data_IF_174867165398
#
_entry.id   IF_174867165398
#
_cell.length_a   1.000
_cell.length_b   1.000
_cell.length_c   1.000
_cell.angle_alpha   90.00
_cell.angle_beta   90.00
_cell.angle_gamma   90.00
#
_symmetry.space_group_name_H-M   'P 1'
#
loop_
_entity.id
_entity.type
_entity.pdbx_description
1 polymer ?
#
# COMPACT_ATOMS: atom_id res chain seq x y z
N UNK A 1 -7.13 3.25 5.99
CA UNK A 1 -6.35 2.61 4.38
C UNK A 1 -5.00 3.26 5.36
N UNK A 2 -3.92 2.84 5.35
CA UNK A 2 -2.58 3.14 6.36
C UNK A 2 -1.76 3.29 5.02
N UNK A 3 -1.25 5.09 4.44
CA UNK A 3 -0.63 4.95 3.44
C UNK A 3 1.08 6.42 4.06
N UNK A 4 0.86 5.87 5.82
CA UNK A 4 1.76 7.00 6.49
C UNK A 4 3.32 6.25 6.13
N UNK A 5 4.29 6.83 6.74
CA UNK A 5 5.61 6.51 6.93
C UNK A 5 5.59 5.16 8.16
N UNK A 6 6.48 4.20 8.26
CA UNK A 6 7.02 3.58 9.41
C UNK A 6 6.47 4.50 10.90
N UNK A 7 7.50 5.29 10.84
CA UNK A 7 8.00 6.94 11.97
C UNK A 7 6.60 7.28 12.28
N UNK A 8 5.92 7.78 11.18
CA UNK A 8 4.45 8.41 11.67
C UNK A 8 3.35 6.95 11.75
N UNK A 9 3.50 6.36 11.52
CA UNK A 9 2.51 5.31 12.16
C UNK A 9 2.77 4.47 13.29
N UNK A 10 4.10 4.18 14.01
CA UNK A 10 4.65 3.84 15.11
C UNK A 10 3.85 5.03 16.53
N UNK A 11 3.86 6.37 15.68
CA UNK A 11 2.84 6.86 17.23
C UNK A 11 1.38 6.97 17.49
N UNK A 12 1.42 6.31 16.30
CA UNK A 12 -0.39 5.45 16.49
C UNK A 12 -1.06 4.17 17.45
N UNK A 13 -1.26 4.76 18.38
CA UNK A 13 -1.81 3.63 19.33
C UNK A 13 -2.91 2.72 18.89
N UNK A 14 -2.24 1.55 18.39
CA UNK A 14 -3.85 0.73 17.40
C UNK A 14 -4.50 0.18 18.36
N UNK A 15 -4.14 -0.28 19.58
CA UNK A 15 -4.57 -0.83 20.42
C UNK A 15 -6.29 -0.46 20.64
N UNK A 16 -6.22 0.95 20.26
CA UNK A 16 -7.36 2.11 21.12
C UNK A 16 -8.06 1.95 19.70
N UNK A 17 -7.63 1.58 18.45
CA UNK A 17 -8.71 1.70 17.77
C UNK A 17 -9.85 0.46 16.94
N UNK A 18 -10.98 0.70 16.76
CA UNK A 18 -11.95 -0.22 16.39
C UNK A 18 -12.23 -0.04 14.89
N UNK A 19 -10.88 -0.28 14.10
CA UNK A 19 -11.20 -0.41 12.89
C UNK A 19 -9.89 -1.53 11.86
N UNK A 20 -10.46 -1.40 11.10
CA UNK A 20 -9.21 -2.61 10.08
C UNK A 20 -8.55 -1.84 9.53
N UNK A 21 -7.20 -2.10 9.76
CA UNK A 21 -6.01 -1.51 9.09
C UNK A 21 -5.64 -1.82 8.10
N UNK A 22 -5.81 -1.58 6.68
CA UNK A 22 -5.00 -2.51 5.40
C UNK A 22 -4.19 -1.09 5.16
N UNK A 23 -2.52 -2.26 4.83
CA UNK A 23 -1.58 -1.76 4.53
C UNK A 23 -0.97 -1.67 3.40
N UNK A 24 0.04 -1.15 2.86
CA UNK A 24 0.39 -0.61 1.58
C UNK A 24 1.96 -1.14 1.46
N UNK A 25 2.60 -2.03 0.78
CA UNK A 25 3.86 -2.53 0.38
C UNK A 25 4.14 -2.35 -0.94
N UNK A 26 5.29 -1.23 -1.68
CA UNK A 26 5.01 -1.08 -3.05
C UNK A 26 6.80 -1.57 -3.12
N UNK A 27 7.06 -2.37 -4.42
CA UNK A 27 8.77 -3.20 -4.19
C UNK A 27 8.65 -3.11 -5.94
N UNK A 28 9.74 -3.04 -6.45
CA UNK A 28 10.50 -3.99 -7.33
C UNK A 28 10.66 -5.28 -7.48
N UNK A 29 10.12 -5.52 -8.91
CA UNK A 29 10.23 -6.86 -9.07
C UNK A 29 11.64 -7.27 -9.96
N UNK A 30 12.42 -8.00 -9.88
CA UNK A 30 13.39 -8.93 -10.84
C UNK A 30 13.48 -9.60 -10.62
N UNK A 31 12.88 -10.96 -11.68
CA UNK A 31 12.85 -11.96 -11.51
C UNK A 31 11.99 -12.45 -10.00
N UNK A 32 12.42 -13.61 -9.77
CA UNK A 32 12.03 -13.27 -7.65
C UNK A 32 12.36 -12.64 -6.85
N UNK A 33 13.06 -12.10 -7.34
CA UNK A 33 13.89 -10.48 -5.95
C UNK A 33 12.90 -9.37 -6.04
N UNK A 34 12.78 -9.04 -4.84
CA UNK A 34 11.72 -8.11 -4.71
C UNK A 34 12.60 -7.08 -3.49
N UNK A 35 12.73 -5.99 -4.37
CA UNK A 35 13.66 -4.50 -3.56
C UNK A 35 12.75 -3.80 -3.18
N UNK A 36 12.92 -3.12 -2.11
CA UNK A 36 12.52 -1.03 -1.82
C UNK A 36 12.68 -0.70 -3.17
N UNK A 37 12.02 0.25 -3.24
CA UNK A 37 12.01 1.44 -4.25
C UNK A 37 12.47 2.84 -3.84
N UNK A 38 13.27 2.82 -2.78
CA UNK A 38 13.62 4.46 -2.28
C UNK A 38 12.34 5.00 -1.84
N UNK A 39 12.89 6.43 -2.45
CA UNK A 39 12.28 7.71 -2.15
C UNK A 39 10.80 7.57 -2.79
N UNK A 40 10.34 6.67 -4.24
CA UNK A 40 9.36 6.46 -4.79
C UNK A 40 8.29 5.94 -3.89
N UNK A 41 8.67 5.59 -2.54
CA UNK A 41 7.49 5.04 -2.02
C UNK A 41 6.58 6.39 -1.80
N UNK A 42 7.46 7.21 -1.60
CA UNK A 42 6.20 8.52 -0.89
C UNK A 42 5.48 9.09 -2.14
N UNK A 43 6.44 9.20 -2.99
CA UNK A 43 4.86 9.25 -4.54
C UNK A 43 3.58 8.30 -4.48
N UNK A 44 4.23 6.97 -4.33
CA UNK A 44 3.29 5.79 -4.71
C UNK A 44 2.08 5.46 -3.50
N UNK A 45 2.77 6.43 -2.11
CA UNK A 45 1.64 6.22 -1.49
C UNK A 45 1.18 7.97 -1.22
N UNK A 46 1.25 9.00 -2.42
CA UNK A 46 0.12 9.85 -2.32
C UNK A 46 -0.70 9.86 -3.59
N UNK A 47 0.23 8.74 -4.24
CA UNK A 47 -0.68 8.15 -5.73
C UNK A 47 -2.04 7.13 -5.17
N UNK A 48 -1.93 6.33 -4.06
CA UNK A 48 -2.71 5.64 -3.65
C UNK A 48 -3.61 6.50 -3.07
N UNK A 49 -3.12 7.18 -2.10
CA UNK A 49 -4.24 8.35 -1.91
C UNK A 49 -5.19 9.33 -2.20
N UNK A 50 -4.70 9.31 -3.52
CA UNK A 50 -5.54 10.39 -4.64
C UNK A 50 -6.29 8.98 -5.45
N UNK A 51 -5.99 8.16 -5.83
CA UNK A 51 -6.77 6.87 -5.89
C UNK A 51 -8.25 6.70 -5.62
N UNK A 52 -7.65 6.39 -3.96
CA UNK A 52 -8.47 5.96 -2.92
C UNK A 52 -10.15 7.07 -2.92
N UNK A 53 -8.97 8.15 -3.02
CA UNK A 53 -10.45 9.63 -2.99
C UNK A 53 -11.11 9.84 -4.14
N UNK A 54 -10.23 9.76 -5.70
CA UNK A 54 -10.90 9.94 -6.59
C UNK A 54 -12.26 8.67 -7.27
N UNK A 55 -11.87 7.37 -6.77
CA UNK A 55 -12.58 6.22 -7.18
C UNK A 55 -13.33 5.98 -5.83
N UNK A 56 -13.41 6.41 -4.92
CA UNK A 56 -14.42 6.66 -3.72
C UNK A 56 -14.58 5.39 -3.14
N UNK A 57 -12.84 4.59 -3.02
CA UNK A 57 -12.75 3.65 -2.73
C UNK A 57 -13.22 3.09 -1.10
N UNK A 58 -14.32 1.72 -0.62
CA UNK A 58 -14.77 1.88 0.71
C UNK A 58 -13.94 0.28 0.65
N UNK A 59 -14.29 -0.31 -0.04
CA UNK A 59 -13.66 -1.66 -0.54
C UNK A 59 -12.61 -2.40 -0.80
N UNK A 60 -11.67 -3.73 0.22
CA UNK A 60 -10.14 -3.65 -0.34
C UNK A 60 -9.85 -4.39 -1.52
N UNK A 61 -10.92 -4.81 -2.23
CA UNK A 61 -10.99 -5.86 -3.76
C UNK A 61 -10.53 -4.86 -4.72
N UNK A 62 -11.25 -3.55 -4.78
CA UNK A 62 -11.34 -2.14 -5.69
C UNK A 62 -9.45 -1.35 -5.36
N UNK A 63 -9.08 -1.60 -4.50
CA UNK A 63 -7.29 -1.39 -4.18
C UNK A 63 -6.32 -2.60 -4.79
N UNK A 64 -6.74 -3.53 -5.49
CA UNK A 64 -6.35 -3.72 -5.90
C UNK A 64 -5.99 -3.51 -8.25
N UNK A 65 -7.12 -2.51 -8.55
CA UNK A 65 -7.08 -2.27 -9.25
C UNK A 65 -6.25 -1.02 -9.81
N UNK A 66 -5.54 -0.55 -8.76
CA UNK A 66 -4.27 0.17 -8.79
C UNK A 66 -3.61 0.13 -9.32
N UNK A 67 -2.87 0.40 -10.56
CA UNK A 67 -2.19 0.84 -11.88
C UNK A 67 -0.81 1.77 -11.85
N UNK A 68 -0.91 2.55 -11.31
CA UNK A 68 -0.18 4.26 -11.34
C UNK A 68 1.68 3.90 -11.74
N UNK A 69 1.97 4.25 -11.82
CA UNK A 69 3.45 4.03 -12.27
C UNK A 69 3.74 2.84 -12.60
N UNK A 70 3.00 2.05 -13.43
CA UNK A 70 3.87 0.71 -13.68
C UNK A 70 3.45 -0.41 -12.32
N UNK A 71 2.88 0.37 -11.06
CA UNK A 71 2.90 -0.82 -10.30
C UNK A 71 1.36 -1.68 -10.37
N UNK A 72 1.37 -2.66 -9.90
CA UNK A 72 0.61 -3.82 -10.45
C UNK A 72 -0.06 -4.82 -8.64
N UNK A 73 -1.49 -4.76 -8.61
CA UNK A 73 -1.32 -5.63 -7.44
C UNK A 73 -0.14 -7.37 -7.71
N UNK A 74 -0.13 -7.74 -6.34
CA UNK A 74 1.18 -8.56 -6.63
C UNK A 74 0.24 -9.75 -5.66
N UNK A 75 0.32 -9.55 -4.55
CA UNK A 75 -0.40 -10.42 -3.45
C UNK A 75 -0.48 -9.89 -2.52
N UNK A 76 -1.62 -10.43 -1.71
CA UNK A 76 -2.28 -9.97 -0.15
C UNK A 76 -1.42 -10.72 0.67
N UNK A 77 -1.19 -10.24 2.15
CA UNK A 77 -0.90 -10.67 3.20
C UNK A 77 -1.69 -10.27 3.97
N UNK A 78 -2.25 -11.61 4.09
CA UNK A 78 -3.83 -11.91 5.36
C UNK A 78 -2.71 -10.95 6.88
N UNK A 79 -2.21 -11.70 7.75
CA UNK A 79 -1.43 -11.27 8.63
C UNK A 79 -1.11 -10.20 9.27
N UNK A 80 -0.75 -9.49 8.06
CA UNK A 80 -0.42 -7.94 8.04
C UNK A 80 -1.41 -7.13 7.85
N UNK A 81 -2.57 -7.73 7.29
CA UNK A 81 -3.85 -7.38 6.29
C UNK A 81 -2.73 -6.33 5.31
N UNK A 82 -1.62 -6.45 4.40
CA UNK A 82 -1.09 -5.95 3.46
C UNK A 82 -0.91 -5.93 2.03
N UNK A 83 -1.52 -5.27 0.90
CA UNK A 83 -1.49 -5.14 -0.30
C UNK A 83 -0.11 -4.96 -0.76
N UNK A 84 0.55 -5.84 -1.52
CA UNK A 84 1.66 -5.79 -2.21
C UNK A 84 1.54 -5.13 -3.65
N UNK A 85 1.94 -4.02 -3.75
CA UNK A 85 2.60 -3.38 -5.29
C UNK A 85 3.49 -3.65 -5.95
N UNK A 86 3.94 -3.95 -7.25
CA UNK A 86 4.94 -4.43 -8.03
C UNK A 86 5.14 -3.92 -9.01
N UNK A 87 6.69 -3.34 -9.47
CA UNK A 87 6.71 -2.69 -11.16
C UNK A 87 7.86 -3.87 -11.33
N UNK A 88 7.88 -4.21 -12.21
CA UNK A 88 9.30 -5.01 -13.23
C UNK A 88 10.46 -3.87 -12.59
#
# INVERSE_FOLDING_TARGET
FNLSSNEYFKSINISKLDFNIVNFEFKKKKGDNLSPIGMMIKKLRGAMAKFIIEEKISNINTLKKFTNYGFTFHSFNKKGNSLLFTNE
#
